data_IF_493451130019
#
_entry.id   IF_493451130019
#
_cell.length_a   1.000
_cell.length_b   1.000
_cell.length_c   1.000
_cell.angle_alpha   90.00
_cell.angle_beta   90.00
_cell.angle_gamma   90.00
#
_symmetry.space_group_name_H-M   'P 1'
#
loop_
_entity.id
_entity.type
_entity.pdbx_description
1 polymer ?
#
# COMPACT_ATOMS: atom_id res chain seq x y z
N UNK A 1 -23.41 0.93 -14.87
CA UNK A 1 -23.73 1.50 -13.90
C UNK A 1 -22.92 1.48 -12.43
N UNK A 2 -22.39 0.19 -12.04
CA UNK A 2 -21.28 -0.12 -11.04
C UNK A 2 -19.99 0.77 -10.92
N UNK A 3 -19.38 1.20 -12.32
CA UNK A 3 -18.28 1.81 -12.96
C UNK A 3 -18.82 3.19 -12.82
N UNK A 4 -20.20 3.70 -13.17
CA UNK A 4 -20.26 4.81 -12.89
C UNK A 4 -20.76 5.55 -11.77
N UNK A 5 -20.82 4.50 -10.68
CA UNK A 5 -21.08 5.08 -9.40
C UNK A 5 -19.75 5.40 -8.47
N UNK A 6 -18.82 4.56 -9.04
CA UNK A 6 -17.31 4.15 -8.65
C UNK A 6 -16.48 5.74 -9.11
N UNK A 7 -16.47 5.89 -10.15
CA UNK A 7 -16.55 7.18 -10.83
C UNK A 7 -17.10 8.74 -10.41
N UNK A 8 -18.32 8.21 -9.96
CA UNK A 8 -19.13 9.19 -9.27
C UNK A 8 -18.27 9.37 -7.77
N UNK A 9 -18.14 8.89 -7.12
CA UNK A 9 -17.54 8.32 -5.85
C UNK A 9 -16.03 9.25 -5.95
N UNK A 10 -15.49 8.95 -6.88
CA UNK A 10 -13.62 9.17 -7.30
C UNK A 10 -14.37 11.20 -7.49
N UNK A 11 -15.11 11.49 -8.13
CA UNK A 11 -15.39 13.00 -8.29
C UNK A 11 -16.27 13.66 -7.32
N UNK A 12 -16.04 13.34 -6.25
CA UNK A 12 -16.50 13.85 -4.89
C UNK A 12 -15.27 14.23 -3.69
N UNK A 13 -14.02 14.07 -4.33
CA UNK A 13 -13.11 14.10 -3.48
C UNK A 13 -13.02 16.08 -3.38
N UNK A 14 -13.13 16.06 -1.95
CA UNK A 14 -12.96 17.71 -2.04
C UNK A 14 -11.52 17.97 -1.76
N UNK A 15 -11.34 19.38 -1.72
CA UNK A 15 -10.28 19.70 -1.58
C UNK A 15 -8.95 18.77 -0.84
N UNK A 16 -7.97 18.13 -2.25
CA UNK A 16 -6.45 16.96 -1.83
C UNK A 16 -5.55 17.94 -1.89
N UNK A 17 -5.33 18.05 -0.26
CA UNK A 17 -4.36 19.01 0.69
C UNK A 17 -3.10 17.59 0.77
N UNK A 18 -1.85 18.02 0.99
CA UNK A 18 -0.68 17.29 0.31
C UNK A 18 -0.28 17.09 2.06
N UNK A 19 0.29 16.08 2.61
CA UNK A 19 0.59 15.75 3.85
C UNK A 19 2.36 16.95 3.59
N UNK A 20 2.19 17.96 4.59
CA UNK A 20 3.86 18.25 5.32
C UNK A 20 4.19 17.54 6.19
N UNK A 21 5.31 15.87 6.07
CA UNK A 21 5.85 15.31 6.67
C UNK A 21 6.90 15.08 6.61
N UNK A 22 7.94 14.12 7.48
CA UNK A 22 9.36 13.99 7.06
C UNK A 22 10.07 13.25 6.83
N UNK A 23 10.59 12.49 5.99
CA UNK A 23 11.40 11.65 4.91
C UNK A 23 11.76 10.34 5.96
N UNK A 24 12.29 10.92 7.32
CA UNK A 24 13.07 10.09 8.33
C UNK A 24 12.07 10.17 9.68
N UNK A 25 10.65 9.98 9.82
CA UNK A 25 9.91 10.30 10.52
C UNK A 25 9.76 8.72 11.26
N UNK A 26 9.52 8.72 12.46
CA UNK A 26 9.07 7.17 12.93
C UNK A 26 7.47 6.41 12.30
N UNK A 27 7.04 7.42 11.67
CA UNK A 27 5.80 7.17 10.92
C UNK A 27 5.96 6.01 9.76
N UNK A 28 7.33 6.86 9.00
CA UNK A 28 8.21 5.87 8.17
C UNK A 28 8.37 4.71 8.20
N UNK A 29 9.45 4.31 9.39
CA UNK A 29 9.32 3.31 9.52
C UNK A 29 8.08 2.29 10.31
N UNK A 30 7.33 2.80 10.26
CA UNK A 30 5.81 2.30 10.24
C UNK A 30 5.26 1.44 8.80
N UNK A 31 4.87 2.76 7.94
CA UNK A 31 4.72 2.10 6.93
C UNK A 31 5.86 1.51 5.89
N UNK A 32 7.12 1.20 6.07
CA UNK A 32 8.03 0.54 5.44
C UNK A 32 7.79 -0.97 6.47
N UNK A 33 7.67 -1.00 7.73
CA UNK A 33 7.60 -2.28 8.21
C UNK A 33 6.04 -3.23 7.95
N UNK A 34 5.23 -2.24 8.26
CA UNK A 34 3.57 -3.05 7.72
C UNK A 34 3.73 -3.39 5.97
N UNK A 35 3.79 -2.34 5.24
CA UNK A 35 3.93 -3.14 4.45
C UNK A 35 5.04 -4.13 3.70
N UNK A 36 6.00 -4.01 4.43
CA UNK A 36 6.65 -5.34 4.58
C UNK A 36 6.23 -6.55 5.29
N UNK A 37 5.48 -6.98 5.83
CA UNK A 37 4.50 -7.67 6.85
C UNK A 37 3.33 -7.87 5.34
N UNK A 38 2.83 -7.00 5.23
CA UNK A 38 1.38 -7.08 4.63
C UNK A 38 2.08 -7.92 2.90
N UNK A 39 3.33 -7.26 2.55
CA UNK A 39 3.91 -8.22 1.18
C UNK A 39 3.90 -9.44 1.23
N UNK A 40 4.53 -9.73 2.66
CA UNK A 40 4.79 -11.29 2.74
C UNK A 40 4.15 -12.14 3.13
N UNK A 41 2.78 -11.31 4.05
CA UNK A 41 1.10 -12.66 4.18
C UNK A 41 0.37 -12.61 2.94
N UNK A 42 0.87 -11.47 2.05
CA UNK A 42 0.13 -11.53 0.75
C UNK A 42 0.70 -12.70 -0.32
N UNK A 43 2.13 -12.51 -0.29
CA UNK A 43 2.56 -13.77 -0.99
C UNK A 43 2.10 -15.27 0.06
N UNK A 44 2.22 -15.36 1.18
CA UNK A 44 1.72 -16.41 1.84
C UNK A 44 0.59 -17.10 1.45
N UNK A 45 -0.41 -16.19 1.35
CA UNK A 45 -1.89 -16.70 1.11
C UNK A 45 -1.47 -17.10 -0.12
N UNK A 46 -1.39 -16.17 -1.34
CA UNK A 46 -0.95 -16.86 -2.64
C UNK A 46 0.17 -18.12 -2.68
N UNK A 47 0.75 -18.16 -1.97
CA UNK A 47 1.24 -19.63 -1.74
C UNK A 47 0.35 -20.60 -1.52
N UNK A 48 -0.57 -20.66 -0.53
CA UNK A 48 -1.40 -21.58 0.29
C UNK A 48 -2.69 -22.00 -0.82
N UNK A 49 -2.72 -21.45 -1.92
CA UNK A 49 -3.78 -21.55 -2.91
C UNK A 49 -3.25 -21.83 -4.57
N UNK A 50 -1.76 -22.07 -4.40
CA UNK A 50 -1.00 -22.74 -5.09
C UNK A 50 -0.29 -21.61 -6.37
N UNK A 51 -0.66 -20.56 -5.79
CA UNK A 51 0.08 -19.68 -6.71
C UNK A 51 1.73 -19.99 -6.59
N UNK A 52 2.57 -19.55 -7.34
CA UNK A 52 4.62 -19.62 -6.98
C UNK A 52 4.35 -18.11 -8.23
N UNK A 53 5.84 -18.53 -7.82
CA UNK A 53 6.64 -17.75 -8.43
C UNK A 53 6.13 -16.17 -8.60
N UNK A 54 5.93 -15.75 -10.03
CA UNK A 54 5.42 -14.58 -10.51
C UNK A 54 4.30 -14.05 -9.95
N UNK A 55 3.33 -15.04 -9.95
CA UNK A 55 1.52 -14.98 -10.11
C UNK A 55 1.98 -14.33 -8.52
N UNK A 56 2.50 -15.66 -7.25
CA UNK A 56 2.36 -14.91 -5.85
C UNK A 56 2.66 -13.64 -5.66
N UNK A 57 4.50 -13.28 -6.10
CA UNK A 57 4.57 -11.71 -6.19
C UNK A 57 4.12 -11.04 -6.37
N UNK A 58 3.53 -11.00 -7.26
CA UNK A 58 2.38 -9.95 -7.99
C UNK A 58 0.95 -9.84 -7.22
N UNK A 59 0.62 -10.88 -6.46
CA UNK A 59 -0.44 -10.87 -5.49
C UNK A 59 0.19 -10.33 -4.14
N UNK A 60 1.02 -10.42 -3.59
CA UNK A 60 1.93 -9.71 -2.31
C UNK A 60 1.82 -8.31 -2.21
N UNK A 61 2.71 -8.34 -3.49
CA UNK A 61 3.40 -6.55 -3.76
C UNK A 61 1.95 -5.76 -4.13
N UNK A 62 0.85 -6.44 -4.78
CA UNK A 62 -0.24 -5.89 -5.17
C UNK A 62 -1.19 -5.39 -3.75
N UNK A 63 -1.49 -6.42 -3.07
CA UNK A 63 -2.12 -6.57 -1.76
C UNK A 63 -1.75 -5.68 -0.69
N UNK A 64 -0.42 -5.40 -0.82
CA UNK A 64 0.48 -4.50 0.01
C UNK A 64 0.13 -2.59 -0.39
N UNK A 65 0.42 -2.12 -1.37
CA UNK A 65 0.37 -1.56 -2.06
C UNK A 65 -1.31 -1.32 -2.14
N UNK A 66 -1.94 -1.77 -2.05
CA UNK A 66 -3.38 -1.63 -1.85
C UNK A 66 -3.58 -0.63 -0.37
N UNK A 67 -3.00 -1.48 -0.04
CA UNK A 67 -3.49 -0.79 1.49
C UNK A 67 -2.31 0.62 1.82
N UNK A 68 -1.68 0.56 0.99
CA UNK A 68 -0.75 2.11 1.23
C UNK A 68 -1.74 3.06 0.65
N UNK A 69 -2.13 2.90 -1.02
CA UNK A 69 -2.69 4.28 -1.30
C UNK A 69 -4.23 3.78 -0.96
N UNK A 70 -4.91 3.40 -0.48
CA UNK A 70 -5.93 3.02 -0.05
C UNK A 70 -5.99 3.78 1.27
N UNK A 71 -4.59 3.90 2.33
CA UNK A 71 -4.52 4.85 3.23
C UNK A 71 -4.50 6.15 2.66
N UNK A 72 -3.74 6.93 1.87
CA UNK A 72 -3.12 7.78 1.49
C UNK A 72 -4.81 8.48 0.42
N UNK A 73 -5.54 7.35 -0.11
CA UNK A 73 -6.75 7.87 -0.12
C UNK A 73 -8.15 8.77 0.90
N UNK A 74 -7.69 7.30 1.79
CA UNK A 74 -8.62 7.98 3.22
C UNK A 74 -7.84 9.31 3.77
N UNK A 75 -6.51 9.89 3.68
CA UNK A 75 -6.10 10.85 4.25
C UNK A 75 -6.03 11.94 3.10
N UNK A 76 -6.28 11.82 2.08
CA UNK A 76 -6.67 13.08 1.43
C UNK A 76 -8.31 13.70 1.45
N UNK A 77 -9.16 12.99 2.64
CA UNK A 77 -10.29 13.74 2.41
C UNK A 77 -9.96 15.34 3.32
N UNK A 78 -10.86 15.72 3.24
CA UNK A 78 -11.20 17.17 4.39
C UNK A 78 -10.89 17.51 5.21
N UNK A 79 -10.59 16.22 6.61
CA UNK A 79 -10.61 16.46 7.66
C UNK A 79 -9.23 15.23 7.70
N UNK A 80 -8.82 14.58 6.97
CA UNK A 80 -7.20 13.94 7.28
C UNK A 80 -6.53 14.46 6.95
N UNK A 81 -4.90 14.06 7.15
CA UNK A 81 -3.71 14.42 7.10
C UNK A 81 -2.79 15.28 5.71
N UNK A 82 -3.93 14.52 4.79
CA UNK A 82 -3.56 14.58 3.08
C UNK A 82 -2.62 13.44 2.60
N UNK A 83 -2.68 13.87 1.55
CA UNK A 83 -1.79 12.61 0.82
C UNK A 83 -0.47 12.76 0.52
N UNK A 84 0.43 11.86 1.21
CA UNK A 84 1.86 11.79 1.68
C UNK A 84 2.33 10.66 0.39
N UNK A 85 3.30 11.71 -0.63
CA UNK A 85 4.35 10.47 -1.08
C UNK A 85 5.08 10.10 -0.72
N UNK A 86 5.63 10.80 0.51
CA UNK A 86 6.67 9.83 1.23
C UNK A 86 6.41 8.53 2.31
N UNK A 87 4.90 8.53 2.31
CA UNK A 87 4.60 7.13 3.14
C UNK A 87 4.41 6.45 1.85
N UNK A 88 3.94 7.07 0.70
CA UNK A 88 3.65 5.49 -0.40
C UNK A 88 5.11 5.00 -0.89
N UNK A 89 6.35 6.42 -0.87
CA UNK A 89 7.35 5.63 -1.20
C UNK A 89 7.90 4.59 -0.19
N UNK A 90 7.65 4.70 0.88
CA UNK A 90 8.38 3.90 2.26
C UNK A 90 7.13 2.51 1.81
N UNK A 91 6.33 2.60 1.55
CA UNK A 91 5.14 1.28 1.41
C UNK A 91 5.73 0.84 0.20
N UNK A 92 5.68 1.32 -0.85
CA UNK A 92 6.88 0.64 -1.74
C UNK A 92 7.94 0.19 -1.47
N UNK A 93 9.01 0.93 -0.67
CA UNK A 93 10.22 0.37 0.27
C UNK A 93 9.50 -1.29 0.58
N UNK A 94 8.85 -0.95 1.86
CA UNK A 94 8.64 -2.27 2.55
C UNK A 94 8.14 -3.32 1.92
N UNK A 95 7.35 -2.71 1.10
CA UNK A 95 6.67 -3.95 0.22
C UNK A 95 7.58 -4.80 -0.53
N UNK A 96 8.72 -4.61 -1.54
CA UNK A 96 9.92 -4.77 -2.09
C UNK A 96 10.74 -5.60 -0.72
N UNK A 97 10.89 -4.81 0.36
CA UNK A 97 11.63 -5.76 1.35
C UNK A 97 11.15 -6.90 2.37
N UNK A 98 9.39 -6.78 1.83
CA UNK A 98 8.88 -8.34 2.83
C UNK A 98 8.65 -9.02 1.37
N UNK A 99 8.61 -8.71 -0.29
CA UNK A 99 9.02 -9.74 -1.29
C UNK A 99 10.22 -10.47 -1.00
N UNK A 100 11.64 -9.66 -0.66
CA UNK A 100 12.95 -10.33 -0.78
C UNK A 100 13.08 -11.47 0.33
N UNK A 101 12.46 -10.79 1.64
CA UNK A 101 12.73 -11.55 2.99
C UNK A 101 11.91 -12.77 2.51
N UNK A 102 11.09 -12.80 1.85
CA UNK A 102 9.62 -14.11 1.67
C UNK A 102 11.04 -14.87 1.14
N UNK A 103 11.17 -14.17 -0.20
CA UNK A 103 11.64 -15.22 -0.90
C UNK A 103 13.12 -16.18 -0.43
N UNK A 104 13.65 -14.93 0.56
CA UNK A 104 14.63 -15.51 1.03
C UNK A 104 14.52 -16.70 2.11
N UNK A 105 13.66 -16.64 2.23
CA UNK A 105 12.76 -17.88 3.17
C UNK A 105 12.49 -19.10 3.01
N UNK A 106 11.70 -19.17 2.08
CA UNK A 106 11.35 -20.07 1.07
C UNK A 106 12.36 -20.17 -0.09
#
# INVERSE_FOLDING_TARGET
MRALLVAACLSLGGCSHFAEDDWLGQDKALHFASSAALAAAGMQAAHERGLRGGRQARFGLSFSLAFGIGKELHDSRAAGSGWSWKDLAWDVAGSAAGYSLYRAAD
#
